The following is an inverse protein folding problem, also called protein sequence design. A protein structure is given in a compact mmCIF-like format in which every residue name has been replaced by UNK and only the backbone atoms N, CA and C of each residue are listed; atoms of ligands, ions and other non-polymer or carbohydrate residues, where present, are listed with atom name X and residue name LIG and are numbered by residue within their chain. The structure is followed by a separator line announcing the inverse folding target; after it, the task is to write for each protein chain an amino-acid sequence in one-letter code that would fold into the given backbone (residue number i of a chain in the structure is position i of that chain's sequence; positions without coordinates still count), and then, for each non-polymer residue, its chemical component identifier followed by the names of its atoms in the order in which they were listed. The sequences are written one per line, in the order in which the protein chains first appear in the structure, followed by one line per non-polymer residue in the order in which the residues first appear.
data_IF_357742327344
#
_entry.id   IF_357742327344
#
_cell.length_a   1.000
_cell.length_b   1.000
_cell.length_c   1.000
_cell.angle_alpha   90.00
_cell.angle_beta   90.00
_cell.angle_gamma   90.00
#
_symmetry.space_group_name_H-M   'P 1'
#
loop_
_entity.id
_entity.type
_entity.pdbx_description
1 polymer ?
#
# COMPACT_ATOMS: atom_id res chain seq x y z
N UNK A 1 38.29 -6.27 65.28
CA UNK A 1 37.57 -6.40 64.32
C UNK A 1 37.63 -5.60 63.02
N UNK A 2 38.14 -6.18 61.93
CA UNK A 2 37.95 -6.00 60.27
C UNK A 2 36.67 -5.62 59.88
N UNK A 3 36.65 -4.63 59.26
CA UNK A 3 35.57 -3.89 58.79
C UNK A 3 35.54 -4.30 56.85
N UNK A 4 35.01 -5.25 56.60
CA UNK A 4 35.18 -5.70 54.83
C UNK A 4 33.83 -4.80 54.05
N UNK A 5 34.62 -3.95 53.36
CA UNK A 5 33.90 -2.96 52.35
C UNK A 5 33.61 -3.83 51.04
N UNK A 6 32.36 -4.44 51.02
CA UNK A 6 32.13 -4.92 49.53
C UNK A 6 31.52 -3.73 48.66
N UNK A 7 32.39 -3.52 47.37
CA UNK A 7 32.10 -3.05 46.23
C UNK A 7 31.37 -3.62 45.55
N UNK A 8 30.07 -3.34 45.52
CA UNK A 8 29.12 -3.84 43.92
C UNK A 8 29.29 -2.69 43.19
N UNK A 9 30.50 -3.65 41.86
CA UNK A 9 30.82 -3.06 40.75
C UNK A 9 29.08 -3.37 40.00
N UNK A 10 28.08 -2.61 39.70
CA UNK A 10 27.13 -2.74 38.82
C UNK A 10 27.46 -2.42 37.19
N UNK A 11 27.28 -3.61 36.53
CA UNK A 11 27.81 -3.66 34.85
C UNK A 11 26.24 -3.22 34.56
N UNK A 12 26.30 -2.09 34.00
CA UNK A 12 25.24 -1.86 33.35
C UNK A 12 25.86 -2.10 31.06
N UNK A 13 24.92 -3.21 31.51
CA UNK A 13 24.70 -3.77 30.21
C UNK A 13 23.78 -2.73 28.91
N UNK A 14 24.55 -1.80 28.36
CA UNK A 14 24.23 -0.84 27.35
C UNK A 14 23.72 -1.52 25.99
N UNK A 15 22.19 -2.24 25.88
CA UNK A 15 22.51 -3.23 24.23
C UNK A 15 22.04 -1.78 23.55
N UNK A 16 23.00 -1.66 23.21
CA UNK A 16 22.87 -1.30 21.93
C UNK A 16 22.07 -2.46 20.55
N UNK A 17 20.78 -1.51 20.40
CA UNK A 17 20.22 -1.79 19.19
C UNK A 17 21.02 -1.59 17.89
N UNK A 18 21.14 -2.68 17.68
CA UNK A 18 21.57 -2.27 15.62
C UNK A 18 20.49 -2.21 15.73
N UNK A 19 20.25 -0.81 14.53
CA UNK A 19 19.96 -0.27 13.69
C UNK A 19 20.06 -0.57 12.49
N UNK A 20 19.64 -1.81 11.75
CA UNK A 20 20.24 -2.69 10.47
C UNK A 20 19.81 -1.43 9.46
N UNK A 21 20.89 -0.98 8.64
CA UNK A 21 20.80 0.29 7.82
C UNK A 21 19.95 -0.11 6.94
N UNK A 22 18.75 0.39 6.01
CA UNK A 22 17.88 -0.07 5.18
C UNK A 22 18.26 0.37 3.85
N UNK A 23 18.84 -0.61 3.28
CA UNK A 23 19.20 -0.21 1.47
C UNK A 23 18.04 0.09 0.83
N UNK A 24 17.76 1.48 -0.12
CA UNK A 24 17.04 1.42 -1.33
C UNK A 24 17.29 0.09 -2.32
N UNK A 25 16.18 -0.38 -2.42
CA UNK A 25 16.27 -1.04 -3.23
C UNK A 25 15.47 -0.52 -5.28
N UNK A 26 14.46 -0.02 -4.68
CA UNK A 26 13.80 0.41 -5.86
C UNK A 26 12.90 1.98 -5.41
N UNK A 27 13.00 3.08 -6.23
CA UNK A 27 12.21 4.03 -6.15
C UNK A 27 11.66 4.58 -7.33
N UNK A 28 10.51 5.15 -7.57
CA UNK A 28 9.52 5.73 -8.60
C UNK A 28 9.30 7.12 -7.92
N UNK A 29 9.78 8.40 -8.85
CA UNK A 29 9.63 9.66 -8.25
C UNK A 29 8.66 10.46 -9.48
N UNK A 30 8.49 9.89 -10.53
CA UNK A 30 7.57 10.45 -11.52
C UNK A 30 8.27 11.52 -12.46
N UNK A 31 9.81 11.62 -12.11
CA UNK A 31 10.21 12.86 -12.95
C UNK A 31 10.30 12.74 -14.35
N UNK A 32 9.47 11.86 -15.56
CA UNK A 32 9.26 11.75 -16.73
C UNK A 32 8.34 12.55 -17.09
N UNK A 33 7.95 12.24 -18.29
CA UNK A 33 6.67 13.11 -18.69
C UNK A 33 5.79 12.11 -18.95
N UNK A 34 5.98 10.67 -19.25
CA UNK A 34 4.89 9.56 -18.76
C UNK A 34 5.30 8.83 -18.41
N UNK A 35 4.67 7.49 -17.96
CA UNK A 35 5.02 6.85 -16.52
C UNK A 35 5.80 5.80 -17.64
N UNK A 36 6.70 5.09 -16.60
CA UNK A 36 7.93 4.70 -16.78
C UNK A 36 7.29 2.89 -17.24
N UNK A 37 7.13 2.38 -18.49
CA UNK A 37 6.53 1.14 -18.77
C UNK A 37 8.15 -0.04 -18.12
N UNK A 38 8.52 0.29 -18.17
CA UNK A 38 9.70 -0.70 -17.81
C UNK A 38 9.39 -0.79 -16.21
N UNK A 39 8.99 -0.01 -15.34
CA UNK A 39 8.48 -0.08 -14.08
C UNK A 39 6.71 -0.60 -13.80
N UNK A 40 6.22 -0.20 -15.00
CA UNK A 40 4.25 -0.08 -14.41
C UNK A 40 3.85 -0.89 -15.80
N UNK A 41 2.75 -1.34 -15.83
CA UNK A 41 1.48 -1.96 -16.28
C UNK A 41 0.61 -1.05 -16.19
N UNK A 42 -0.20 -0.45 -17.50
CA UNK A 42 -1.34 -0.04 -16.98
C UNK A 42 -2.87 -1.03 -17.23
N UNK A 43 -3.48 -1.30 -15.87
CA UNK A 43 -4.68 -2.35 -16.18
C UNK A 43 -6.07 -1.36 -17.20
N UNK A 44 -6.44 -2.30 -18.03
CA UNK A 44 -7.45 -1.89 -18.81
C UNK A 44 -8.69 -2.95 -19.37
N UNK A 45 -9.99 -2.49 -18.90
CA UNK A 45 -11.19 -2.86 -18.92
C UNK A 45 -12.03 -2.94 -17.78
N UNK A 46 -12.94 -3.58 -17.28
CA UNK A 46 -13.72 -4.31 -16.18
C UNK A 46 -13.82 -5.18 -15.41
N UNK A 47 -12.03 -5.98 -15.61
CA UNK A 47 -12.29 -6.87 -15.32
C UNK A 47 -12.82 -8.28 -15.77
N UNK A 48 -13.41 -8.53 -16.79
CA UNK A 48 -14.21 -9.40 -17.25
C UNK A 48 -13.12 -10.43 -17.34
N UNK A 49 -13.45 -12.20 -17.26
CA UNK A 49 -14.77 -12.85 -16.97
C UNK A 49 -14.85 -11.92 -15.23
N UNK A 50 -14.29 -11.74 -14.42
CA UNK A 50 -14.63 -11.26 -13.63
C UNK A 50 -15.42 -9.85 -13.53
N UNK A 51 -16.13 -9.46 -14.08
CA UNK A 51 -16.36 -8.10 -14.29
C UNK A 51 -16.69 -7.44 -12.89
N UNK A 52 -16.00 -5.96 -12.65
CA UNK A 52 -15.72 -5.43 -11.46
C UNK A 52 -14.90 -5.91 -10.67
N UNK A 53 -14.22 -6.66 -11.49
CA UNK A 53 -12.56 -6.80 -10.65
C UNK A 53 -12.72 -7.75 -9.28
N UNK A 54 -13.70 -8.60 -9.58
CA UNK A 54 -13.96 -9.52 -8.43
C UNK A 54 -14.45 -8.49 -7.20
N UNK A 55 -14.88 -7.12 -7.09
CA UNK A 55 -14.86 -6.55 -5.93
C UNK A 55 -16.31 -5.59 -6.11
N UNK A 56 -17.28 -5.81 -7.54
CA UNK A 56 -18.24 -4.91 -7.76
C UNK A 56 -18.02 -3.23 -8.01
N UNK A 57 -16.32 -3.02 -8.52
CA UNK A 57 -16.06 -1.71 -9.10
C UNK A 57 -16.52 -1.54 -10.42
N UNK A 58 -17.54 -0.15 -10.80
CA UNK A 58 -17.94 0.21 -11.58
C UNK A 58 -17.61 1.22 -12.64
N UNK A 59 -15.68 0.97 -12.43
CA UNK A 59 -15.20 1.60 -13.54
C UNK A 59 -14.98 0.93 -14.28
N UNK A 60 -14.64 1.82 -15.72
CA UNK A 60 -13.85 0.69 -16.71
C UNK A 60 -12.39 1.45 -16.55
N UNK A 61 -11.35 0.74 -16.39
CA UNK A 61 -9.72 1.60 -16.47
C UNK A 61 -9.46 1.79 -17.64
N UNK A 62 -8.51 2.48 -18.03
CA UNK A 62 -8.26 2.77 -19.30
C UNK A 62 -6.63 3.38 -19.55
N UNK A 63 -5.95 3.71 -20.51
CA UNK A 63 -4.79 4.26 -20.43
C UNK A 63 -4.54 6.01 -20.29
N UNK A 64 -6.07 6.36 -20.25
CA UNK A 64 -6.65 7.65 -20.60
C UNK A 64 -6.58 8.65 -19.34
N UNK A 65 -6.31 8.12 -18.08
CA UNK A 65 -7.02 8.57 -16.82
C UNK A 65 -6.31 8.71 -15.82
N UNK A 66 -4.79 9.06 -16.52
CA UNK A 66 -3.26 9.28 -15.30
C UNK A 66 -2.54 10.59 -16.35
N UNK A 67 -1.65 10.81 -15.80
CA UNK A 67 -0.82 12.46 -16.24
C UNK A 67 0.60 12.24 -15.32
N UNK A 68 1.90 12.10 -15.46
CA UNK A 68 2.30 12.80 -14.72
C UNK A 68 2.71 14.49 -14.52
N UNK A 69 2.37 15.00 -13.49
CA UNK A 69 2.43 16.35 -13.56
C UNK A 69 3.25 16.84 -12.44
N UNK A 70 4.03 18.15 -12.82
CA UNK A 70 4.81 18.61 -11.54
C UNK A 70 5.47 17.42 -10.59
N UNK A 71 5.79 16.16 -11.48
CA UNK A 71 6.60 15.15 -10.83
C UNK A 71 5.69 14.40 -9.93
N UNK A 72 4.39 14.37 -10.10
CA UNK A 72 3.56 12.91 -9.51
C UNK A 72 2.55 12.93 -10.43
N UNK A 73 2.58 11.45 -9.85
CA UNK A 73 1.47 10.75 -10.96
C UNK A 73 0.28 10.98 -10.51
N UNK A 74 -0.40 11.50 -11.25
CA UNK A 74 -1.84 11.77 -11.39
C UNK A 74 -3.09 11.04 -12.01
N UNK A 75 -3.82 10.51 -11.03
CA UNK A 75 -4.94 9.44 -11.55
C UNK A 75 -6.23 9.83 -11.64
N UNK A 76 -6.97 10.05 -12.67
CA UNK A 76 -8.11 10.75 -12.76
C UNK A 76 -9.50 9.75 -12.77
N UNK A 77 -10.29 9.54 -11.82
CA UNK A 77 -11.46 9.28 -11.73
C UNK A 77 -12.45 10.12 -12.28
N UNK A 78 -13.07 9.53 -13.45
CA UNK A 78 -14.10 10.91 -14.11
C UNK A 78 -15.46 9.82 -14.31
N UNK A 79 -16.83 10.56 -14.22
CA UNK A 79 -17.72 9.91 -15.38
C UNK A 79 -17.99 10.73 -16.38
N UNK A 80 -18.06 9.80 -17.20
CA UNK A 80 -18.01 10.01 -18.70
C UNK A 80 -19.63 9.80 -19.29
N UNK A 81 -20.72 10.35 -19.40
CA UNK A 81 -22.14 9.81 -19.95
C UNK A 81 -22.85 9.04 -18.37
N UNK A 82 -22.77 7.70 -19.00
CA UNK A 82 -23.01 6.76 -18.02
C UNK A 82 -22.16 5.73 -17.68
N UNK A 83 -20.81 5.59 -18.02
CA UNK A 83 -19.67 5.37 -17.50
C UNK A 83 -18.53 6.35 -16.20
N UNK A 84 -18.20 5.34 -15.44
CA UNK A 84 -17.25 5.46 -14.74
C UNK A 84 -16.02 5.11 -14.97
N UNK A 85 -14.93 6.02 -15.36
CA UNK A 85 -13.94 5.70 -15.63
C UNK A 85 -12.29 6.09 -14.71
N UNK A 86 -11.50 5.34 -14.76
CA UNK A 86 -10.13 5.58 -14.01
C UNK A 86 -8.80 4.88 -14.57
N UNK A 87 -7.66 4.97 -14.25
CA UNK A 87 -6.23 4.53 -14.20
C UNK A 87 -6.41 3.51 -13.10
N UNK A 88 -5.80 2.06 -13.25
CA UNK A 88 -5.09 1.27 -12.18
C UNK A 88 -3.78 0.84 -12.72
N UNK A 89 -2.33 0.91 -12.11
CA UNK A 89 -1.69 0.74 -12.41
C UNK A 89 -1.07 -0.70 -11.31
N UNK A 90 0.21 -1.46 -11.99
CA UNK A 90 0.85 -2.28 -11.04
C UNK A 90 1.82 -2.39 -11.91
N UNK A 91 3.20 -3.12 -10.72
CA UNK A 91 4.22 -3.72 -11.14
C UNK A 91 4.58 -5.37 -11.54
N UNK A 92 3.34 -5.91 -11.91
CA UNK A 92 3.03 -7.40 -12.13
C UNK A 92 4.06 -7.58 -13.37
N UNK A 93 5.35 -8.95 -12.91
CA UNK A 93 6.32 -9.28 -13.66
C UNK A 93 7.26 -8.76 -14.14
N UNK A 94 7.58 -6.80 -13.57
CA UNK A 94 8.46 -6.22 -13.72
C UNK A 94 8.92 -5.62 -12.45
N UNK A 95 8.71 -5.11 -11.22
CA UNK A 95 8.89 -5.60 -10.05
C UNK A 95 8.03 -6.06 -8.64
N UNK A 96 8.99 -6.93 -8.63
CA UNK A 96 8.39 -7.71 -7.26
C UNK A 96 9.35 -8.05 -5.80
N UNK A 97 8.67 -8.25 -4.80
CA UNK A 97 9.46 -7.69 -3.73
C UNK A 97 8.91 -8.68 -2.50
N UNK A 98 9.83 -9.08 -1.78
CA UNK A 98 9.70 -9.91 -0.26
C UNK A 98 10.66 -8.99 0.81
N UNK A 99 9.66 -8.80 1.85
CA UNK A 99 9.97 -8.66 2.57
C UNK A 99 10.64 -6.79 2.59
N UNK A 100 10.96 -6.12 3.52
CA UNK A 100 11.29 -4.71 3.68
C UNK A 100 10.14 -3.56 4.25
N UNK A 101 10.74 -2.27 3.77
CA UNK A 101 9.71 -1.28 3.96
C UNK A 101 9.16 -0.65 2.81
N UNK A 102 7.78 -0.32 2.58
CA UNK A 102 6.97 -0.20 1.43
C UNK A 102 6.14 1.40 1.88
N UNK A 103 6.72 2.03 0.95
CA UNK A 103 6.27 4.06 1.54
C UNK A 103 5.44 4.31 0.22
N UNK A 104 4.54 4.93 0.38
CA UNK A 104 3.71 5.81 -0.99
C UNK A 104 3.53 7.43 -0.41
N UNK A 105 3.82 8.53 -0.67
CA UNK A 105 3.27 9.79 -0.76
C UNK A 105 2.48 9.67 -1.49
N UNK A 106 0.80 9.86 -0.74
CA UNK A 106 -0.26 9.90 -1.76
C UNK A 106 -1.03 11.34 -1.55
N UNK A 107 -1.81 11.74 -1.81
CA UNK A 107 -2.95 12.75 -1.88
C UNK A 107 -3.91 12.17 -2.25
N UNK A 108 -5.27 11.89 -1.59
CA UNK A 108 -6.36 10.91 -1.87
C UNK A 108 -7.28 12.00 -1.67
N UNK A 109 -8.03 11.55 -3.31
CA UNK A 109 -9.59 11.73 -3.47
C UNK A 109 -10.32 11.16 -2.32
N UNK A 110 -11.25 12.11 -1.56
CA UNK A 110 -12.01 12.27 -0.51
C UNK A 110 -13.51 12.32 -0.70
N UNK A 111 -13.89 11.81 -2.20
CA UNK A 111 -15.58 11.88 -2.19
C UNK A 111 -16.09 11.24 -1.99
N UNK A 112 -17.01 10.76 -1.95
CA UNK A 112 -18.25 9.71 -1.59
C UNK A 112 -18.02 8.81 -3.19
N UNK A 113 -18.02 7.51 -2.82
CA UNK A 113 -18.29 6.26 -3.72
C UNK A 113 -16.79 6.61 -4.76
N UNK A 114 -15.46 7.44 -4.22
CA UNK A 114 -14.15 6.69 -4.15
C UNK A 114 -13.60 6.02 -3.46
N UNK A 115 -12.83 4.94 -4.12
CA UNK A 115 -12.03 3.85 -3.89
C UNK A 115 -10.63 3.90 -3.85
N UNK A 116 -9.74 5.16 -3.30
CA UNK A 116 -8.00 4.90 -3.66
C UNK A 116 -7.66 3.81 -2.42
N UNK A 117 -6.44 3.25 -3.26
CA UNK A 117 -6.30 2.56 -2.71
C UNK A 117 -4.74 1.88 -3.13
N UNK A 118 -3.77 2.10 -2.03
CA UNK A 118 -1.91 1.08 -2.60
C UNK A 118 -2.00 -0.05 -2.00
N UNK A 119 -1.73 -1.29 -2.64
CA UNK A 119 -1.64 -2.39 -2.29
C UNK A 119 -0.95 -3.47 -2.95
N UNK A 120 -0.85 -4.65 -2.58
CA UNK A 120 0.24 -5.75 -3.19
C UNK A 120 -0.58 -6.73 -3.52
N UNK A 121 0.28 -7.73 -4.14
CA UNK A 121 -0.88 -9.35 -4.56
C UNK A 121 0.46 -9.91 -4.36
N UNK A 122 0.00 -11.36 -4.17
CA UNK A 122 1.38 -11.85 -4.40
C UNK A 122 1.63 -12.32 -5.47
N UNK A 123 3.03 -12.43 -6.27
CA UNK A 123 3.37 -12.79 -7.19
C UNK A 123 2.83 -14.06 -7.71
N UNK A 124 2.68 -15.31 -7.02
CA UNK A 124 2.11 -16.61 -7.46
C UNK A 124 0.81 -16.17 -7.63
N UNK A 125 -0.38 -14.85 -7.77
CA UNK A 125 -1.24 -14.93 -7.97
C UNK A 125 -2.14 -15.90 -9.12
N UNK A 126 -1.26 -16.16 -10.73
CA UNK A 126 -1.58 -17.13 -11.21
C UNK A 126 -1.93 -18.36 -11.12
N UNK A 127 -1.02 -18.44 -10.55
CA UNK A 127 -0.72 -20.68 -9.59
C UNK A 127 -1.81 -20.74 -8.81
N UNK A 128 -1.82 -19.38 -7.63
CA UNK A 128 -2.29 -19.98 -6.53
C UNK A 128 -3.66 -19.40 -6.32
N UNK A 129 -4.28 -18.20 -6.89
CA UNK A 129 -5.74 -17.37 -7.42
C UNK A 129 -5.48 -16.40 -5.32
N UNK A 130 -6.63 -15.73 -5.71
CA UNK A 130 -6.83 -15.16 -4.08
C UNK A 130 -7.95 -15.92 -3.89
N UNK A 131 -8.04 -15.52 -2.17
CA UNK A 131 -6.69 -15.26 -1.53
C UNK A 131 -5.59 -16.22 -1.06
N UNK A 132 -5.51 -16.95 -1.63
CA UNK A 132 -4.28 -18.31 -1.36
C UNK A 132 -2.69 -17.19 -1.63
N UNK A 133 -2.89 -16.45 -2.90
CA UNK A 133 -1.23 -16.09 -2.91
C UNK A 133 -0.92 -14.93 -2.23
N UNK A 134 -1.90 -14.26 -1.02
CA UNK A 134 -1.71 -13.28 0.00
C UNK A 134 -2.30 -12.02 -0.74
N UNK A 135 -2.63 -11.05 0.21
CA UNK A 135 -2.72 -9.60 -0.27
C UNK A 135 -2.58 -8.90 1.13
N UNK A 136 -1.68 -7.65 0.73
CA UNK A 136 -1.49 -6.59 1.82
C UNK A 136 -2.00 -5.18 1.21
N UNK A 137 -3.23 -4.88 1.92
CA UNK A 137 -3.54 -3.40 1.82
C UNK A 137 -2.73 -2.18 2.20
N UNK A 138 -1.84 -1.22 2.04
CA UNK A 138 -1.42 -0.60 2.35
C UNK A 138 -1.88 0.70 2.95
N UNK A 139 -2.87 0.81 2.27
CA UNK A 139 -3.46 2.11 2.27
C UNK A 139 -5.18 2.02 1.23
N UNK A 140 -6.20 2.00 1.91
CA UNK A 140 -7.17 1.78 1.37
C UNK A 140 -8.20 3.03 2.19
N UNK A 141 -8.87 4.04 1.19
CA UNK A 141 -9.96 5.42 1.92
C UNK A 141 -11.01 4.53 1.07
N UNK A 142 -12.39 4.36 1.83
CA UNK A 142 -13.56 4.21 1.31
C UNK A 142 -14.24 5.52 1.83
N UNK A 143 -14.84 6.67 0.49
CA UNK A 143 -15.25 7.84 0.65
C UNK A 143 -16.58 7.93 1.70
N UNK A 144 -17.31 6.76 1.90
CA UNK A 144 -18.41 6.43 2.54
C UNK A 144 -18.10 6.54 4.08
N UNK A 145 -16.26 6.57 4.39
CA UNK A 145 -16.31 6.65 6.02
C UNK A 145 -14.99 7.22 6.09
N UNK A 146 -15.68 9.07 5.90
CA UNK A 146 -14.26 9.74 5.70
C UNK A 146 -13.64 9.73 7.13
N UNK A 147 -12.28 10.21 6.87
CA UNK A 147 -11.39 10.34 7.60
C UNK A 147 -10.56 9.08 8.17
N UNK A 148 -11.26 7.93 7.53
CA UNK A 148 -10.23 6.34 7.71
C UNK A 148 -9.44 5.92 6.64
N UNK A 149 -8.41 5.83 7.26
CA UNK A 149 -7.63 4.73 6.58
C UNK A 149 -8.27 3.40 6.71
N UNK A 150 -8.16 2.26 6.10
CA UNK A 150 -7.96 0.66 6.37
C UNK A 150 -6.72 0.47 5.85
N UNK A 151 -5.88 -0.50 6.42
CA UNK A 151 -4.92 -1.59 6.23
C UNK A 151 -5.56 -2.81 6.37
N UNK A 152 -5.44 -3.66 5.65
CA UNK A 152 -5.84 -4.73 5.28
C UNK A 152 -4.39 -6.13 5.18
N UNK A 153 -4.95 -7.23 5.55
CA UNK A 153 -4.30 -8.07 5.47
C UNK A 153 -5.02 -9.43 4.79
N UNK A 154 -5.24 -9.91 3.80
CA UNK A 154 -6.03 -11.17 3.94
C UNK A 154 -5.31 -12.13 3.09
N UNK A 155 -5.63 -13.13 3.67
CA UNK A 155 -4.83 -14.57 3.54
C UNK A 155 -6.04 -15.70 3.49
N UNK A 156 -5.35 -16.78 2.77
CA UNK A 156 -6.94 -18.08 2.62
C UNK A 156 -7.29 -18.34 4.02
N UNK A 157 -6.80 -17.85 5.30
CA UNK A 157 -7.43 -17.54 6.56
C UNK A 157 -8.28 -16.88 6.84
N UNK A 158 -7.87 -16.24 7.06
CA UNK A 158 -8.87 -14.71 6.68
C UNK A 158 -8.59 -13.90 5.44
N UNK A 159 -10.02 -13.35 4.47
CA UNK A 159 -10.15 -12.71 3.77
C UNK A 159 -11.77 -11.87 3.39
N UNK A 160 -11.49 -10.72 2.33
CA UNK A 160 -12.67 -10.30 2.68
C UNK A 160 -13.16 -9.14 3.87
N UNK A 161 -14.02 -9.49 4.36
CA UNK A 161 -14.06 -8.58 6.27
C UNK A 161 -13.07 -9.25 6.54
N UNK A 162 -12.02 -9.66 6.29
CA UNK A 162 -10.92 -10.27 6.94
C UNK A 162 -10.47 -9.41 8.09
N UNK A 163 -10.07 -10.23 9.41
CA UNK A 163 -9.70 -10.15 10.86
C UNK A 163 -9.23 -9.08 11.16
N UNK A 164 -8.01 -9.54 9.91
CA UNK A 164 -6.53 -8.51 10.15
C UNK A 164 -6.67 -6.91 9.53
N UNK A 165 -7.73 -6.41 9.65
CA UNK A 165 -7.64 -5.27 9.38
C UNK A 165 -7.87 -3.91 10.47
N UNK A 166 -6.97 -3.20 10.01
CA UNK A 166 -6.85 -2.20 11.02
C UNK A 166 -7.55 -0.55 10.44
N UNK A 167 -8.28 -0.08 11.29
CA UNK A 167 -8.78 1.07 11.03
C UNK A 167 -8.04 2.16 11.60
N UNK A 168 -7.56 3.32 10.64
CA UNK A 168 -6.42 4.63 11.32
C UNK A 168 -7.29 5.81 11.34
N UNK A 169 -7.60 6.50 12.10
CA UNK A 169 -8.77 7.92 11.65
C UNK A 169 -7.43 8.77 11.55
N UNK A 170 -7.65 9.59 10.80
CA UNK A 170 -6.43 10.66 10.28
C UNK A 170 -7.74 12.01 9.73
N UNK A 171 -8.13 12.64 10.68
CA UNK A 171 -8.88 13.76 10.90
C UNK A 171 -8.10 14.76 9.89
N UNK A 172 -6.97 15.03 9.26
CA UNK A 172 -6.03 15.58 8.42
C UNK A 172 -5.81 15.39 6.86
N UNK A 173 -6.32 13.92 6.42
CA UNK A 173 -6.01 12.97 5.78
C UNK A 173 -6.66 13.26 3.85
N UNK A 174 -7.45 14.84 3.92
CA UNK A 174 -7.94 15.58 2.84
C UNK A 174 -6.65 17.04 2.82
N UNK A 175 -6.49 16.95 3.58
CA UNK A 175 -5.08 17.88 3.63
C UNK A 175 -4.10 18.26 2.77
N UNK A 176 -3.57 17.49 1.72
CA UNK A 176 -2.31 17.38 1.17
C UNK A 176 -2.01 16.46 0.87
N UNK A 177 -0.69 16.14 0.97
CA UNK A 177 0.51 14.54 0.72
C UNK A 177 0.39 14.26 2.34
N UNK A 178 0.03 12.91 2.57
CA UNK A 178 0.55 12.23 3.77
C UNK A 178 1.62 10.98 3.01
N UNK A 179 2.47 10.15 4.32
CA UNK A 179 3.35 8.91 3.65
C UNK A 179 2.62 7.86 4.18
N UNK A 180 2.31 7.07 3.67
CA UNK A 180 1.52 5.74 4.19
C UNK A 180 2.69 5.05 4.05
N UNK A 181 2.65 4.05 4.96
CA UNK A 181 4.17 3.02 4.66
C UNK A 181 3.60 1.67 5.63
N UNK A 182 4.04 0.52 5.32
CA UNK A 182 4.89 -1.17 5.81
C UNK A 182 5.73 -1.10 5.67
N UNK A 183 6.37 -1.70 7.29
CA UNK A 183 7.19 -2.64 7.58
C UNK A 183 6.99 -4.30 7.36
N UNK A 184 7.58 -5.17 6.72
CA UNK A 184 6.99 -6.21 6.49
C UNK A 184 8.48 -6.90 6.66
N UNK A 185 8.44 -7.82 7.53
CA UNK A 185 10.11 -8.40 8.19
C UNK A 185 8.83 -10.02 8.27
N UNK A 186 9.81 -11.43 7.93
CA UNK A 186 9.34 -12.66 8.26
C UNK A 186 8.41 -12.66 8.81
N UNK A 187 8.42 -12.19 10.17
CA UNK A 187 7.46 -12.82 11.60
C UNK A 187 5.97 -11.51 11.49
N UNK A 188 6.55 -10.41 10.81
CA UNK A 188 5.28 -9.61 11.18
C UNK A 188 4.72 -8.49 10.17
N UNK A 189 4.05 -7.56 10.03
CA UNK A 189 4.02 -6.92 9.50
C UNK A 189 3.35 -5.46 10.30
N UNK A 190 3.93 -4.48 10.42
CA UNK A 190 3.72 -2.90 10.56
C UNK A 190 3.27 -1.87 9.95
N UNK A 191 1.96 -1.53 9.77
CA UNK A 191 1.74 -0.58 9.54
C UNK A 191 1.67 1.03 9.91
N UNK A 192 2.32 1.86 9.67
CA UNK A 192 2.51 3.52 9.58
C UNK A 192 1.79 4.33 8.91
#
# INVERSE_FOLDING_TARGET
MKKYIILIVGVVSCSFAQQTQRKLVWEENFNGKTLDEKGWNIEIGDGCPNCGWGNNERQLYTDAKHAIEKGNLVIKAKKEGNKDTATRINTKSKKEFQYGRFEIRAKLPVANGLWPAFWMLGSNFKEAGWPKCGEIDILEYVGREPHVIFNSLHTQDSHGNTINTKKTTLPDIEKGYHLYAIDWIRTKLLFM
#
